data_IF_533762350755
#
_entry.id   IF_533762350755
#
_cell.length_a   1.000
_cell.length_b   1.000
_cell.length_c   1.000
_cell.angle_alpha   90.00
_cell.angle_beta   90.00
_cell.angle_gamma   90.00
#
_symmetry.space_group_name_H-M   'P 1'
#
loop_
_entity.id
_entity.type
_entity.pdbx_description
1 polymer ?
#
# COMPACT_ATOMS: atom_id res chain seq x y z
N UNK A 1 -4.87 -7.03 4.28
CA UNK A 1 -4.07 -5.24 5.18
C UNK A 1 -4.70 -5.84 7.07
N UNK A 2 -4.29 -5.62 7.67
CA UNK A 2 -4.62 -5.39 9.27
C UNK A 2 -4.59 -3.98 9.62
N UNK A 3 -6.16 -3.45 9.91
CA UNK A 3 -5.25 -1.86 10.65
C UNK A 3 -4.50 -2.21 11.75
N UNK A 4 -3.97 -1.66 11.71
CA UNK A 4 -3.47 -1.28 13.42
C UNK A 4 -4.34 -0.11 14.19
N UNK A 5 -5.54 -0.72 14.78
CA UNK A 5 -6.42 0.01 15.00
C UNK A 5 -6.18 0.40 16.74
N UNK A 6 -5.07 -0.63 17.17
CA UNK A 6 -4.54 -0.21 18.47
C UNK A 6 -4.26 0.83 19.03
N UNK A 7 -3.83 1.30 18.28
CA UNK A 7 -3.20 2.72 18.72
C UNK A 7 -4.17 4.01 18.35
N UNK A 8 -5.23 3.72 17.67
CA UNK A 8 -6.61 4.78 18.13
C UNK A 8 -7.63 4.59 18.08
N UNK A 9 -7.83 3.26 18.73
CA UNK A 9 -8.29 2.40 20.35
C UNK A 9 -8.38 2.95 21.18
N UNK A 10 -7.02 3.41 21.69
CA UNK A 10 -6.53 4.27 23.20
C UNK A 10 -7.05 5.69 22.81
N UNK A 11 -7.51 6.38 21.93
CA UNK A 11 -7.67 7.52 22.03
C UNK A 11 -9.36 7.50 21.91
N UNK A 12 -9.81 6.66 21.68
CA UNK A 12 -11.41 6.61 21.42
C UNK A 12 -11.97 6.85 19.94
N UNK A 13 -11.41 6.90 18.90
CA UNK A 13 -11.03 7.72 17.98
C UNK A 13 -11.19 6.18 16.93
N UNK A 14 -12.59 5.60 16.58
CA UNK A 14 -13.02 4.87 15.37
C UNK A 14 -11.80 4.95 14.43
N UNK A 15 -11.43 3.56 13.18
CA UNK A 15 -10.90 3.35 12.67
C UNK A 15 -11.10 4.39 11.20
N UNK A 16 -12.91 4.44 11.15
CA UNK A 16 -14.12 4.88 10.22
C UNK A 16 -14.58 5.87 10.95
N UNK A 17 -14.64 7.03 9.61
CA UNK A 17 -16.01 8.19 9.87
C UNK A 17 -16.80 8.40 8.57
N UNK A 18 -18.11 8.51 9.44
CA UNK A 18 -18.93 9.07 8.41
C UNK A 18 -18.64 10.15 7.76
N UNK A 19 -19.18 10.42 6.60
CA UNK A 19 -19.40 11.82 5.81
C UNK A 19 -20.51 11.93 4.65
N UNK A 20 -21.38 13.11 5.19
CA UNK A 20 -22.09 13.01 4.36
C UNK A 20 -22.25 14.04 2.97
N UNK A 21 -22.32 13.58 2.00
CA UNK A 21 -22.47 14.02 0.34
C UNK A 21 -23.33 14.44 -0.01
N UNK A 22 -23.20 15.15 -1.24
CA UNK A 22 -24.90 15.77 -1.48
C UNK A 22 -24.46 15.37 -2.90
N UNK A 23 -24.95 14.49 -4.17
CA UNK A 23 -25.45 14.14 -5.46
C UNK A 23 -26.53 15.61 -5.94
N UNK A 24 -26.68 16.85 -6.69
CA UNK A 24 -27.20 17.36 -7.35
C UNK A 24 -27.79 16.71 -8.89
N UNK A 25 -28.65 16.27 -8.65
CA UNK A 25 -29.64 15.88 -10.01
C UNK A 25 -29.83 17.47 -10.69
N UNK A 26 -28.90 17.41 -11.86
CA UNK A 26 -28.88 18.39 -13.03
C UNK A 26 -30.34 19.14 -13.34
N UNK A 27 -31.51 18.01 -13.63
CA UNK A 27 -32.53 18.11 -14.06
C UNK A 27 -33.44 19.43 -13.25
N UNK A 28 -33.37 18.77 -12.17
CA UNK A 28 -34.24 18.83 -11.02
C UNK A 28 -33.94 19.57 -9.84
N UNK A 29 -32.95 19.86 -9.82
CA UNK A 29 -31.83 21.27 -8.98
C UNK A 29 -32.20 20.23 -7.49
N UNK A 30 -32.89 18.89 -7.50
CA UNK A 30 -32.88 18.02 -5.89
C UNK A 30 -31.36 17.52 -5.16
N UNK A 31 -31.03 17.66 -3.93
CA UNK A 31 -29.96 17.86 -3.63
C UNK A 31 -30.07 16.14 -3.02
N UNK A 32 -29.08 15.00 -3.26
CA UNK A 32 -29.79 13.61 -2.76
C UNK A 32 -28.75 13.36 -1.60
N UNK A 33 -29.39 13.31 -0.66
CA UNK A 33 -27.45 13.32 0.45
C UNK A 33 -27.72 11.81 0.46
N UNK A 34 -25.81 11.20 0.48
CA UNK A 34 -25.90 9.68 0.89
C UNK A 34 -24.48 9.93 1.88
N UNK A 35 -24.41 8.88 2.49
CA UNK A 35 -23.36 8.75 3.34
C UNK A 35 -22.15 7.86 2.97
N UNK A 36 -21.04 8.20 3.50
CA UNK A 36 -20.19 7.50 2.56
C UNK A 36 -19.19 7.37 4.16
N UNK A 37 -18.54 6.23 4.52
CA UNK A 37 -17.86 5.61 5.29
C UNK A 37 -16.45 5.06 4.37
N UNK A 38 -15.66 6.07 5.03
CA UNK A 38 -13.93 6.38 5.11
C UNK A 38 -12.90 6.04 5.94
N UNK A 39 -12.15 5.74 6.05
CA UNK A 39 -10.81 5.85 6.84
C UNK A 39 -10.45 6.67 7.13
N UNK A 40 -10.19 6.83 8.39
CA UNK A 40 -9.73 7.89 9.51
C UNK A 40 -8.36 8.68 8.84
N UNK A 41 -7.86 9.83 8.31
CA UNK A 41 -6.79 10.37 7.96
C UNK A 41 -5.58 9.94 9.41
N UNK A 42 -4.76 9.20 9.36
CA UNK A 42 -3.77 8.57 10.08
C UNK A 42 -4.01 6.90 10.70
N UNK A 43 -4.47 6.48 9.95
CA UNK A 43 -5.04 4.86 10.30
C UNK A 43 -3.73 4.45 9.48
N UNK A 44 -3.18 2.95 10.17
CA UNK A 44 -2.13 2.83 9.44
C UNK A 44 -3.23 1.56 9.21
N UNK A 45 -2.38 1.07 8.20
CA UNK A 45 -2.48 -0.44 7.33
C UNK A 45 -0.94 -1.29 7.61
N UNK A 46 -1.02 -2.65 8.10
CA UNK A 46 -0.02 -3.02 7.58
C UNK A 46 0.09 -3.60 5.54
N UNK A 47 0.53 -3.76 5.05
CA UNK A 47 1.37 -4.12 4.12
C UNK A 47 1.74 -5.40 4.07
N UNK A 48 1.57 -6.63 2.83
CA UNK A 48 2.35 -7.81 2.63
C UNK A 48 1.70 -7.71 1.76
N UNK A 49 2.94 -8.17 0.97
CA UNK A 49 3.39 -8.49 -0.29
C UNK A 49 3.86 -10.06 -0.58
N UNK A 50 3.44 -10.58 -1.65
CA UNK A 50 3.81 -11.97 -1.61
C UNK A 50 4.51 -11.32 -3.35
N UNK A 51 6.15 -11.91 -3.21
CA UNK A 51 6.56 -11.70 -4.74
C UNK A 51 7.10 -13.45 -5.13
N UNK A 52 6.58 -14.02 -6.12
CA UNK A 52 6.80 -15.38 -6.61
C UNK A 52 7.87 -14.95 -7.41
N UNK A 53 9.38 -15.77 -7.10
CA UNK A 53 10.31 -15.95 -7.50
C UNK A 53 10.74 -16.91 -8.99
N UNK A 54 9.81 -16.58 -9.98
CA UNK A 54 9.98 -17.38 -11.24
C UNK A 54 11.30 -17.91 -11.86
N UNK A 55 12.40 -16.80 -11.66
CA UNK A 55 13.35 -16.77 -12.73
C UNK A 55 14.64 -17.08 -11.66
N UNK A 56 15.45 -17.35 -12.00
CA UNK A 56 17.07 -17.75 -11.45
C UNK A 56 17.67 -16.17 -11.90
N UNK A 57 16.98 -15.39 -12.96
CA UNK A 57 18.16 -13.58 -12.85
C UNK A 57 17.54 -13.32 -12.16
N UNK A 58 18.88 -12.66 -11.13
CA UNK A 58 18.89 -11.63 -10.63
C UNK A 58 18.79 -10.28 -10.89
N UNK A 59 18.95 -10.17 -12.34
CA UNK A 59 18.87 -8.80 -12.86
C UNK A 59 17.03 -8.71 -13.42
N UNK A 60 16.51 -9.21 -13.62
CA UNK A 60 15.26 -9.71 -13.96
C UNK A 60 14.32 -9.00 -12.53
N UNK A 61 14.59 -9.90 -11.55
CA UNK A 61 14.34 -9.33 -10.14
C UNK A 61 14.30 -7.94 -9.83
N UNK A 62 15.18 -7.62 -9.91
CA UNK A 62 15.81 -6.17 -9.55
C UNK A 62 14.90 -5.41 -10.25
N UNK A 63 14.63 -5.23 -12.07
CA UNK A 63 13.85 -4.93 -12.54
C UNK A 63 12.51 -4.64 -12.04
N UNK A 64 11.86 -5.88 -11.72
CA UNK A 64 10.54 -6.57 -11.01
C UNK A 64 10.20 -5.45 -10.09
N UNK A 65 11.55 -5.05 -8.81
CA UNK A 65 11.45 -4.33 -7.94
C UNK A 65 11.91 -2.78 -7.99
N UNK A 66 12.10 -2.69 -9.20
CA UNK A 66 12.07 -1.22 -9.52
C UNK A 66 11.10 -0.74 -10.00
N UNK A 67 10.00 -1.44 -10.88
CA UNK A 67 9.16 -1.80 -11.23
C UNK A 67 7.75 -1.27 -10.09
N UNK A 68 8.01 -2.28 -9.18
CA UNK A 68 7.48 -2.15 -7.76
C UNK A 68 7.25 -0.51 -7.48
N UNK A 69 8.57 -0.29 -6.93
CA UNK A 69 9.07 1.31 -6.36
C UNK A 69 8.62 2.04 -7.01
N UNK A 70 8.41 2.26 -8.13
CA UNK A 70 8.10 3.31 -9.40
C UNK A 70 6.46 3.26 -9.37
N UNK A 71 5.45 1.73 -9.13
CA UNK A 71 4.20 1.74 -8.89
C UNK A 71 3.80 2.39 -7.87
N UNK A 72 4.71 2.16 -6.43
CA UNK A 72 4.80 3.06 -5.05
C UNK A 72 4.55 4.58 -5.20
N UNK A 73 5.76 4.69 -5.77
CA UNK A 73 5.46 6.26 -5.74
C UNK A 73 3.91 6.89 -7.04
N UNK A 74 3.86 6.32 -7.93
CA UNK A 74 2.61 6.68 -8.26
C UNK A 74 1.33 6.18 -7.74
N UNK A 75 1.14 5.13 -6.78
CA UNK A 75 -0.21 5.01 -5.67
C UNK A 75 0.09 6.10 -5.07
N UNK A 76 1.48 6.85 -4.11
CA UNK A 76 1.45 7.69 -3.67
C UNK A 76 0.75 9.29 -3.79
N UNK A 77 1.31 9.26 -5.06
CA UNK A 77 0.42 10.77 -6.15
C UNK A 77 -0.71 10.20 -6.29
N UNK A 78 -1.33 9.66 -6.74
CA UNK A 78 -3.36 9.43 -6.98
C UNK A 78 -3.39 9.05 -5.58
N UNK A 79 -4.21 7.70 -5.52
CA UNK A 79 -5.02 7.54 -4.92
C UNK A 79 -5.87 5.94 -4.37
N UNK A 80 -5.59 5.09 -3.40
CA UNK A 80 -6.41 3.96 -2.91
C UNK A 80 -7.78 4.01 -2.88
N UNK A 81 -8.35 3.32 -3.49
CA UNK A 81 -9.85 3.08 -3.48
C UNK A 81 -10.83 3.79 -3.99
N UNK A 82 -11.83 4.15 -3.97
CA UNK A 82 -13.15 5.14 -4.57
C UNK A 82 -12.64 6.80 -4.28
N UNK A 83 -13.54 7.64 -4.94
CA UNK A 83 -13.57 8.67 -4.44
C UNK A 83 -12.37 9.83 -4.46
N UNK A 84 -11.37 9.29 -5.29
CA UNK A 84 -10.33 9.71 -5.49
C UNK A 84 -10.47 11.19 -5.61
N UNK A 85 -11.02 11.83 -6.99
CA UNK A 85 -11.59 12.83 -7.73
C UNK A 85 -12.08 14.14 -6.19
N UNK A 86 -12.59 13.38 -5.05
CA UNK A 86 -12.84 13.85 -3.71
C UNK A 86 -11.80 14.15 -2.79
N UNK A 87 -10.55 13.53 -3.10
CA UNK A 87 -9.38 13.93 -2.13
C UNK A 87 -9.24 12.37 -1.29
N UNK A 88 -10.16 11.60 -1.88
CA UNK A 88 -10.25 10.23 -0.30
C UNK A 88 -8.92 9.47 -1.02
N UNK A 89 -8.60 8.94 -0.36
CA UNK A 89 -7.57 7.28 -0.44
C UNK A 89 -6.06 7.69 -1.31
N UNK A 90 -5.55 9.30 -0.13
CA UNK A 90 -4.42 9.48 -0.29
C UNK A 90 -3.55 8.77 0.50
N UNK A 91 -2.63 7.95 0.11
CA UNK A 91 -1.81 7.19 1.45
C UNK A 91 -0.85 7.17 1.02
N UNK A 92 0.22 7.00 1.98
CA UNK A 92 2.02 7.24 1.90
C UNK A 92 2.00 5.51 2.35
N UNK A 93 3.37 5.44 1.77
CA UNK A 93 3.88 3.57 2.20
C UNK A 93 5.78 3.63 2.88
N UNK A 94 5.37 3.20 3.64
CA UNK A 94 6.63 3.08 4.57
C UNK A 94 7.20 2.01 4.85
N UNK A 95 8.14 1.62 4.08
CA UNK A 95 8.98 0.49 3.88
C UNK A 95 10.16 0.23 5.09
N UNK A 96 10.25 1.16 5.62
CA UNK A 96 11.22 1.29 6.88
C UNK A 96 10.61 0.07 8.14
N UNK A 97 11.17 -0.93 8.21
CA UNK A 97 10.67 -2.05 8.85
C UNK A 97 10.43 -3.16 8.39
N UNK A 98 10.05 -3.23 7.17
CA UNK A 98 9.77 -4.47 6.38
C UNK A 98 10.53 -5.47 6.60
N UNK A 99 10.14 -6.69 6.67
CA UNK A 99 10.73 -7.75 6.86
C UNK A 99 10.57 -8.51 5.56
N UNK A 100 11.50 -9.11 4.55
CA UNK A 100 11.75 -9.56 3.51
C UNK A 100 12.18 -11.24 4.35
N UNK A 101 10.67 -12.00 4.43
CA UNK A 101 10.93 -13.94 4.38
C UNK A 101 10.68 -14.32 3.04
N UNK A 102 12.01 -15.14 2.94
CA UNK A 102 12.09 -15.66 2.08
C UNK A 102 11.64 -17.27 2.29
N UNK A 103 11.09 -18.44 2.04
CA UNK A 103 10.69 -19.20 2.12
C UNK A 103 11.04 -20.31 0.68
N UNK A 104 10.68 -21.34 0.97
CA UNK A 104 10.83 -22.63 -0.30
C UNK A 104 12.31 -22.68 -0.98
N UNK A 105 13.65 -22.58 -0.46
CA UNK A 105 14.63 -22.44 -1.27
C UNK A 105 15.08 -24.05 -1.37
N UNK A 106 15.83 -24.30 -2.81
CA UNK A 106 16.01 -25.61 -3.38
C UNK A 106 17.48 -25.74 -2.86
N UNK A 107 18.06 -24.59 -2.88
CA UNK A 107 19.94 -24.80 -2.64
C UNK A 107 19.93 -24.29 -1.77
N UNK A 108 20.97 -23.84 -0.85
CA UNK A 108 21.85 -23.29 0.58
C UNK A 108 22.97 -21.95 -0.92
N UNK A 109 23.24 -22.42 -1.80
CA UNK A 109 24.29 -21.77 -2.56
C UNK A 109 22.99 -20.70 -3.58
N UNK A 110 21.91 -20.78 -3.90
CA UNK A 110 20.81 -20.06 -4.45
C UNK A 110 20.80 -19.34 -3.50
N UNK A 111 20.40 -19.37 -1.83
CA UNK A 111 20.35 -18.46 -1.25
C UNK A 111 21.11 -17.58 -0.87
N UNK A 112 22.25 -17.87 -1.09
CA UNK A 112 23.53 -16.68 -0.87
C UNK A 112 23.22 -15.85 -1.95
N UNK A 113 23.14 -16.24 -3.06
CA UNK A 113 22.32 -15.04 -3.95
C UNK A 113 21.55 -14.29 -4.25
N UNK A 114 20.59 -14.96 -3.51
CA UNK A 114 18.69 -14.14 -3.18
C UNK A 114 18.98 -12.94 -2.56
N UNK A 115 19.98 -13.68 -1.02
CA UNK A 115 19.99 -12.59 -0.06
C UNK A 115 20.67 -11.53 -0.45
N UNK A 116 21.98 -11.36 -1.19
CA UNK A 116 22.43 -10.15 -2.29
C UNK A 116 21.77 -9.12 -2.50
N UNK A 117 20.93 -10.21 -3.42
CA UNK A 117 19.87 -9.54 -4.32
C UNK A 117 18.55 -8.44 -3.39
N UNK A 118 18.34 -9.35 -2.06
CA UNK A 118 17.09 -9.28 -1.47
C UNK A 118 17.80 -7.21 -0.82
N UNK A 119 19.06 -7.50 -0.25
CA UNK A 119 19.72 -6.10 -0.02
C UNK A 119 19.12 -5.20 -0.83
N UNK A 120 20.01 -5.15 -1.72
CA UNK A 120 19.71 -4.44 -3.01
C UNK A 120 18.08 -3.97 -3.61
N UNK A 121 17.29 -5.11 -3.60
CA UNK A 121 16.19 -4.97 -3.80
C UNK A 121 15.29 -4.05 -2.70
N UNK A 122 15.58 -4.37 -1.40
CA UNK A 122 15.29 -3.58 -0.21
C UNK A 122 15.68 -1.63 -0.55
N UNK A 123 16.82 -1.81 -0.90
CA UNK A 123 17.43 -0.43 -1.36
C UNK A 123 16.79 0.35 -1.86
N UNK A 124 17.12 -0.20 -3.29
CA UNK A 124 16.12 0.26 -4.19
C UNK A 124 14.71 0.66 -3.82
N UNK A 125 13.23 -0.35 -2.81
CA UNK A 125 12.25 0.23 -2.31
C UNK A 125 12.57 1.90 -1.40
N UNK A 126 13.58 1.72 -0.39
CA UNK A 126 13.76 2.50 0.39
C UNK A 126 14.59 4.37 -0.32
N UNK A 127 15.11 3.70 -1.30
CA UNK A 127 15.16 5.22 -2.18
C UNK A 127 14.43 6.01 -2.97
N UNK A 128 13.09 5.47 -3.17
CA UNK A 128 12.31 5.88 -4.13
C UNK A 128 11.64 7.55 -3.55
#
# INVERSE_FOLDING_TARGET
FLSNAEELDDFGIGTTEVKFENTIVRKTAVANPRQIERAVRGTKYQLNLIYNVETDNVEEIKEDFETLADGFKLLEDDYLGGHGSRGYGQVKIEIDGAEFVVENWKNEDEKSKFDQCLEECKKVLKER
#
